data_IF_792033056859
#
_entry.id   IF_792033056859
#
_cell.length_a   1.000
_cell.length_b   1.000
_cell.length_c   1.000
_cell.angle_alpha   90.00
_cell.angle_beta   90.00
_cell.angle_gamma   90.00
#
_symmetry.space_group_name_H-M   'P 1'
#
loop_
_entity.id
_entity.type
_entity.pdbx_description
1 polymer ?
#
# COMPACT_ATOMS: atom_id res chain seq x y z
N UNK A 1 9.36 -22.82 0.76
CA UNK A 1 8.50 -23.47 0.76
C UNK A 1 6.57 -23.16 1.38
N UNK A 2 5.54 -23.19 0.81
CA UNK A 2 4.19 -22.96 1.04
C UNK A 2 4.00 -24.21 2.44
N UNK A 3 3.86 -24.04 3.61
CA UNK A 3 3.63 -24.76 4.46
C UNK A 3 2.32 -25.21 3.89
N UNK A 4 2.02 -26.91 3.10
CA UNK A 4 0.75 -26.97 2.74
C UNK A 4 -0.05 -27.91 4.27
N UNK A 5 -0.10 -26.98 4.92
CA UNK A 5 -0.67 -27.58 6.38
C UNK A 5 -2.49 -27.51 6.43
N UNK A 6 -3.00 -27.17 5.32
CA UNK A 6 -4.49 -26.53 5.02
C UNK A 6 -5.06 -25.40 6.15
N UNK A 7 -3.87 -25.07 6.46
CA UNK A 7 -4.51 -23.73 7.82
C UNK A 7 -4.59 -22.69 6.38
N UNK A 8 -5.08 -21.53 6.83
CA UNK A 8 -5.63 -20.39 5.97
C UNK A 8 -5.54 -19.32 7.01
N UNK A 9 -4.43 -17.83 6.77
CA UNK A 9 -4.42 -17.37 7.82
C UNK A 9 -4.40 -16.25 6.81
N UNK A 10 -5.00 -14.97 8.32
CA UNK A 10 -5.18 -13.63 7.49
C UNK A 10 -4.17 -12.63 8.49
N UNK A 11 -3.81 -11.68 7.12
CA UNK A 11 -3.12 -10.78 8.13
C UNK A 11 -3.47 -9.35 7.92
N UNK A 12 -3.98 -8.95 8.88
CA UNK A 12 -4.28 -7.11 8.45
C UNK A 12 -3.71 -6.52 9.58
N UNK A 13 -2.72 -5.17 8.92
CA UNK A 13 -2.47 -4.53 10.05
C UNK A 13 -2.06 -2.74 9.22
N UNK A 14 -2.02 -1.68 10.32
CA UNK A 14 -1.71 -0.77 9.54
C UNK A 14 -0.50 -0.47 10.08
N UNK A 15 0.09 0.83 9.01
CA UNK A 15 1.39 1.20 9.36
C UNK A 15 0.97 2.78 9.35
N UNK A 16 2.01 3.49 10.35
CA UNK A 16 2.07 5.08 10.34
C UNK A 16 2.69 5.18 9.86
N UNK A 17 2.52 6.17 8.81
CA UNK A 17 3.52 7.23 8.11
C UNK A 17 3.22 8.50 8.16
N UNK A 18 4.53 8.63 8.91
CA UNK A 18 4.25 9.92 9.86
C UNK A 18 4.97 11.33 8.92
N UNK A 19 5.93 10.88 7.85
CA UNK A 19 5.51 12.39 7.12
C UNK A 19 5.53 11.90 5.35
N UNK A 20 5.15 13.35 4.76
CA UNK A 20 4.55 13.19 3.03
C UNK A 20 5.57 12.68 2.47
N UNK A 21 7.03 12.19 3.09
CA UNK A 21 8.09 11.98 2.21
C UNK A 21 8.12 10.49 2.31
N UNK A 22 7.97 9.66 3.64
CA UNK A 22 7.00 8.42 4.07
C UNK A 22 6.03 7.74 2.98
N UNK A 23 4.96 8.40 2.05
CA UNK A 23 4.29 8.68 1.51
C UNK A 23 4.63 8.81 0.28
N UNK A 24 5.56 9.50 -0.31
CA UNK A 24 5.93 9.28 -1.19
C UNK A 24 6.98 8.35 -1.90
N UNK A 25 7.91 7.69 -0.53
CA UNK A 25 8.62 6.29 -0.85
C UNK A 25 7.79 5.00 -0.89
N UNK A 26 6.06 5.39 -0.55
CA UNK A 26 5.32 3.91 -0.28
C UNK A 26 4.60 4.20 -1.83
N UNK A 27 4.15 5.37 -2.15
CA UNK A 27 4.09 5.47 -3.52
C UNK A 27 5.10 4.80 -4.96
N UNK A 28 5.97 5.58 -4.69
CA UNK A 28 7.28 5.14 -5.25
C UNK A 28 7.19 3.81 -5.37
N UNK A 29 7.13 2.68 -4.65
CA UNK A 29 7.48 1.32 -4.16
C UNK A 29 5.73 0.93 -4.16
N UNK A 30 4.35 1.17 -4.83
CA UNK A 30 3.50 0.59 -4.92
C UNK A 30 3.14 0.85 -6.33
N UNK A 31 3.49 2.07 -6.97
CA UNK A 31 3.48 2.46 -8.28
C UNK A 31 4.50 1.50 -9.00
N UNK A 32 5.14 1.15 -8.58
CA UNK A 32 6.39 0.85 -9.60
C UNK A 32 7.09 1.50 -9.86
N UNK A 33 7.50 2.56 -9.35
CA UNK A 33 8.40 3.78 -10.62
C UNK A 33 9.75 3.19 -10.82
N UNK A 34 10.43 2.81 -9.79
CA UNK A 34 11.83 2.47 -10.00
C UNK A 34 12.06 1.43 -11.15
N UNK A 35 13.25 1.81 -12.14
CA UNK A 35 13.63 0.78 -12.90
C UNK A 35 14.00 -0.43 -12.18
N UNK A 36 14.57 -0.07 -10.83
CA UNK A 36 15.43 -1.40 -10.29
C UNK A 36 14.95 -1.34 -8.60
N UNK A 37 14.77 -2.55 -8.30
CA UNK A 37 14.61 -2.58 -7.16
C UNK A 37 15.88 -3.50 -5.96
N UNK A 38 16.26 -3.29 -5.07
CA UNK A 38 17.25 -4.09 -4.32
C UNK A 38 16.56 -4.88 -2.97
N UNK A 39 15.64 -5.21 -3.28
CA UNK A 39 14.53 -6.53 -2.94
C UNK A 39 14.51 -7.42 -4.34
N UNK A 40 14.96 -8.87 -3.46
CA UNK A 40 15.14 -9.73 -4.31
C UNK A 40 13.71 -10.27 -4.74
N UNK A 41 12.77 -10.33 -4.06
CA UNK A 41 11.49 -11.13 -4.30
C UNK A 41 10.74 -10.16 -5.15
N UNK A 42 11.00 -9.28 -5.70
CA UNK A 42 10.15 -8.16 -6.57
C UNK A 42 10.58 -8.63 -8.27
N UNK A 43 9.94 -9.69 -8.97
CA UNK A 43 9.93 -10.20 -10.35
C UNK A 43 9.72 -8.43 -11.37
N UNK A 44 10.38 -7.98 -11.82
CA UNK A 44 10.11 -6.79 -12.70
C UNK A 44 9.32 -6.94 -13.62
N UNK A 45 9.07 -8.63 -14.41
CA UNK A 45 8.77 -9.12 -15.27
C UNK A 45 7.35 -9.52 -15.25
N UNK A 46 6.78 -9.05 -13.65
CA UNK A 46 5.18 -9.72 -13.04
C UNK A 46 4.34 -8.49 -13.14
N UNK A 47 5.70 -7.44 -13.00
CA UNK A 47 5.26 -5.95 -12.50
C UNK A 47 3.42 -5.40 -13.45
N UNK A 48 3.43 -6.06 -14.59
CA UNK A 48 2.19 -5.38 -15.31
C UNK A 48 1.12 -6.32 -15.03
N UNK A 49 1.55 -7.60 -14.04
CA UNK A 49 0.37 -8.28 -13.19
C UNK A 49 -0.45 -7.72 -12.02
N UNK A 50 0.33 -6.55 -11.42
CA UNK A 50 0.03 -5.46 -10.36
C UNK A 50 -1.90 -5.48 -10.83
N UNK A 51 -2.68 -4.91 -10.11
CA UNK A 51 -3.88 -4.04 -10.25
C UNK A 51 -4.38 -3.42 -9.20
N UNK A 52 -4.77 -2.15 -9.51
CA UNK A 52 -5.56 -1.06 -8.66
C UNK A 52 -6.94 -1.25 -8.28
N UNK A 53 -7.26 -1.61 -7.53
CA UNK A 53 -8.86 -1.77 -7.05
C UNK A 53 -8.97 -0.32 -7.40
N UNK A 54 -8.20 0.78 -6.93
CA UNK A 54 -9.01 2.18 -7.54
C UNK A 54 -7.28 3.21 -7.73
N UNK A 55 -7.43 2.97 -8.95
CA UNK A 55 -5.98 3.85 -9.41
C UNK A 55 -5.74 5.33 -8.56
N UNK A 56 -4.55 5.62 -8.66
CA UNK A 56 -4.61 7.12 -8.38
C UNK A 56 -4.59 8.18 -9.38
N UNK A 57 -4.57 8.85 -9.33
CA UNK A 57 -4.47 10.18 -10.20
C UNK A 57 -3.30 11.06 -10.52
N UNK A 58 -2.94 11.08 -8.92
CA UNK A 58 -1.94 12.50 -9.08
C UNK A 58 -1.52 11.25 -7.84
N UNK A 59 0.12 12.38 -7.43
CA UNK A 59 0.36 11.51 -6.17
C UNK A 59 0.07 11.61 -5.39
N UNK A 60 -0.11 10.78 -3.97
CA UNK A 60 -0.46 10.27 -2.56
C UNK A 60 -0.90 11.19 -2.10
N UNK A 61 0.15 12.05 -1.67
CA UNK A 61 0.24 13.20 -0.97
C UNK A 61 -0.83 14.37 -1.83
N UNK A 62 -0.45 15.13 -2.86
CA UNK A 62 -1.59 15.35 -3.42
C UNK A 62 -3.15 15.10 -3.60
N UNK A 63 -2.88 14.56 -3.58
CA UNK A 63 -4.85 13.24 -3.36
C UNK A 63 -5.14 13.72 -2.25
N UNK A 64 -4.38 13.66 -0.89
CA UNK A 64 -4.65 13.95 0.11
C UNK A 64 -4.99 15.64 -0.02
N UNK A 65 -4.26 16.67 -0.18
CA UNK A 65 -4.38 17.72 -0.03
C UNK A 65 -5.18 18.70 -0.93
N UNK A 66 -5.79 17.57 -2.20
CA UNK A 66 -6.95 18.23 -2.95
C UNK A 66 -8.37 17.78 -2.37
N UNK A 67 -8.24 16.54 -1.33
CA UNK A 67 -9.41 16.11 -0.83
C UNK A 67 -9.89 16.90 0.53
N UNK A 68 -8.47 17.58 1.17
CA UNK A 68 -8.61 18.60 2.23
C UNK A 68 -9.57 19.85 1.06
N UNK A 69 -8.89 20.52 0.46
CA UNK A 69 -9.64 21.58 -0.26
C UNK A 69 -11.10 21.37 -0.68
N UNK A 70 -11.74 20.14 -1.50
CA UNK A 70 -12.74 19.55 -1.99
C UNK A 70 -13.39 19.62 -0.64
N UNK A 71 -12.70 19.77 0.64
CA UNK A 71 -13.84 19.68 1.80
C UNK A 71 -14.34 18.26 1.77
N UNK A 72 -13.99 16.98 0.84
CA UNK A 72 -13.90 15.61 1.25
C UNK A 72 -13.67 14.93 2.74
N UNK A 73 -12.24 15.74 3.36
CA UNK A 73 -12.00 15.48 4.22
C UNK A 73 -11.52 16.54 5.48
N UNK A 74 -11.44 16.97 6.73
CA UNK A 74 -10.87 18.22 7.38
C UNK A 74 -9.68 17.30 8.24
N UNK A 75 -8.67 18.08 8.31
CA UNK A 75 -7.48 17.88 8.90
C UNK A 75 -7.85 18.88 10.12
N UNK A 76 -8.73 19.83 10.28
CA UNK A 76 -8.83 20.75 11.31
C UNK A 76 -9.01 20.21 12.70
N UNK A 77 -8.27 20.59 13.63
CA UNK A 77 -8.42 20.10 15.43
C UNK A 77 -7.22 19.03 15.72
N UNK A 78 -6.59 18.00 14.46
CA UNK A 78 -5.21 17.45 14.46
C UNK A 78 -4.53 18.25 15.29
N UNK A 79 -3.43 17.91 16.13
CA UNK A 79 -2.26 17.95 16.92
C UNK A 79 -1.18 18.25 15.67
N UNK A 80 -0.03 19.11 15.60
CA UNK A 80 1.07 19.33 14.96
C UNK A 80 1.86 18.00 14.93
N UNK A 81 1.61 16.93 15.76
CA UNK A 81 2.30 15.54 15.45
C UNK A 81 1.26 14.52 15.12
N UNK A 82 -0.59 14.91 14.65
CA UNK A 82 -0.58 13.98 14.76
C UNK A 82 -0.56 12.98 13.19
N UNK A 83 -0.29 11.80 13.39
CA UNK A 83 -0.33 10.85 12.08
C UNK A 83 -1.74 11.22 10.91
N UNK A 84 -1.49 11.53 9.99
CA UNK A 84 -2.57 11.85 8.60
C UNK A 84 -2.61 10.73 7.69
N UNK A 85 -1.79 9.64 7.65
CA UNK A 85 -1.64 9.15 6.95
C UNK A 85 -1.70 7.13 7.93
N UNK A 86 -2.11 6.32 7.25
CA UNK A 86 -2.14 4.95 7.28
C UNK A 86 -1.85 3.84 6.42
N UNK A 87 -0.99 3.07 6.07
CA UNK A 87 -1.12 1.99 5.14
C UNK A 87 -1.46 0.94 5.51
N UNK A 88 -2.58 0.11 5.25
CA UNK A 88 -3.13 -0.94 5.49
C UNK A 88 -3.19 -2.37 4.59
N UNK A 89 -2.14 -2.94 5.04
CA UNK A 89 -1.81 -4.20 4.70
C UNK A 89 -2.73 -5.32 4.71
N UNK A 90 -3.21 -5.98 3.76
CA UNK A 90 -3.90 -6.96 3.76
C UNK A 90 -3.44 -8.21 3.00
N UNK A 91 -2.96 -9.35 3.81
CA UNK A 91 -2.80 -10.44 2.80
C UNK A 91 -3.31 -11.71 3.74
N UNK A 92 -2.93 -13.12 2.36
CA UNK A 92 -3.03 -13.98 3.24
C UNK A 92 -2.07 -15.25 2.57
N UNK A 93 -1.57 -16.22 3.85
CA UNK A 93 -0.73 -16.86 3.61
C UNK A 93 -0.65 -17.65 2.28
N UNK A 94 0.60 -18.09 1.58
CA UNK A 94 0.50 -18.69 0.10
C UNK A 94 0.00 -20.01 -0.34
N UNK A 95 0.03 -20.92 1.20
CA UNK A 95 -1.23 -21.69 1.04
C UNK A 95 -2.82 -21.92 0.58
N UNK A 96 -3.39 -20.11 0.76
CA UNK A 96 -4.24 -19.86 0.44
C UNK A 96 -4.25 -19.68 -1.11
N UNK A 97 -3.67 -18.97 -1.65
CA UNK A 97 -3.08 -18.27 -3.07
C UNK A 97 -3.22 -19.61 -3.93
N UNK A 98 -2.67 -20.86 -3.38
CA UNK A 98 -1.87 -22.15 -3.92
C UNK A 98 -3.12 -22.36 -4.12
N UNK A 99 -4.40 -22.78 -3.09
CA UNK A 99 -5.13 -23.65 -3.11
C UNK A 99 -6.77 -22.67 -3.99
N UNK A 100 -6.57 -21.81 -3.95
CA UNK A 100 -7.93 -20.70 -4.34
C UNK A 100 -7.90 -19.98 -5.36
N UNK A 101 -6.09 -20.08 -6.13
CA UNK A 101 -6.06 -19.09 -7.14
C UNK A 101 -5.81 -17.87 -6.39
N UNK A 102 -5.02 -16.84 -7.34
CA UNK A 102 -4.81 -15.04 -6.86
C UNK A 102 -4.91 -14.55 -8.00
#
# INVERSE_FOLDING_TARGET
>A
MARNDGIHRTVARNQDLETPADVAKVQEHNEREKDSYSNQDIVPERTSLNIHFKASADDYVKMFEQMEQDGVISTRGLKPDAVKYGELIFDVNSAYFYNHGG
#
